data_IF_552239621058
#
_entry.id   IF_552239621058
#
_cell.length_a   1.000
_cell.length_b   1.000
_cell.length_c   1.000
_cell.angle_alpha   90.00
_cell.angle_beta   90.00
_cell.angle_gamma   90.00
#
_symmetry.space_group_name_H-M   'P 1'
#
loop_
_entity.id
_entity.type
_entity.pdbx_description
1 polymer ?
#
# COMPACT_ATOMS: atom_id res chain seq x y z
N UNK A 1 20.14 27.95 61.97
CA UNK A 1 20.19 27.94 60.79
C UNK A 1 19.72 26.11 60.29
N UNK A 2 19.62 25.28 61.45
CA UNK A 2 19.69 23.71 60.99
C UNK A 2 18.23 22.36 61.24
N UNK A 3 17.13 23.64 61.57
CA UNK A 3 16.05 23.03 62.37
C UNK A 3 15.16 23.69 60.68
N UNK A 4 15.19 24.18 59.90
CA UNK A 4 14.34 24.53 58.61
C UNK A 4 14.76 24.03 57.28
N UNK A 5 15.66 22.92 57.58
CA UNK A 5 16.19 21.91 56.59
C UNK A 5 15.36 20.21 56.47
N UNK A 6 15.26 20.23 57.55
CA UNK A 6 14.11 18.79 58.19
C UNK A 6 13.30 18.51 57.71
N UNK A 7 12.18 19.69 57.63
CA UNK A 7 10.42 20.13 56.97
C UNK A 7 10.64 19.74 55.58
N UNK A 8 11.74 20.65 54.77
CA UNK A 8 11.38 20.72 53.54
C UNK A 8 11.64 19.19 52.74
N UNK A 9 12.22 18.23 53.35
CA UNK A 9 12.56 17.11 53.25
C UNK A 9 11.66 15.78 53.19
N UNK A 10 10.67 16.03 53.79
CA UNK A 10 9.39 15.73 54.55
C UNK A 10 8.78 15.78 53.59
N UNK A 11 8.27 17.33 53.44
CA UNK A 11 6.71 17.80 52.23
C UNK A 11 6.88 17.09 50.66
N UNK A 12 8.69 16.96 50.18
CA UNK A 12 8.39 16.37 49.06
C UNK A 12 8.13 15.13 48.55
N UNK A 13 8.19 14.21 49.57
CA UNK A 13 7.55 12.45 50.11
C UNK A 13 5.98 12.63 50.31
N UNK A 14 4.87 13.50 49.88
CA UNK A 14 3.64 13.45 49.68
C UNK A 14 3.19 13.88 48.70
N UNK A 15 3.54 14.29 47.71
CA UNK A 15 3.29 14.27 46.38
C UNK A 15 2.40 12.91 45.96
N UNK A 16 1.05 13.38 45.92
CA UNK A 16 0.31 12.17 44.79
C UNK A 16 0.72 11.85 44.34
N UNK A 17 1.35 10.68 43.74
CA UNK A 17 1.70 10.56 42.46
C UNK A 17 -0.28 10.18 42.03
N UNK A 18 -0.77 11.10 41.23
CA UNK A 18 -1.75 10.61 40.48
C UNK A 18 -1.46 10.12 39.34
N UNK A 19 -1.91 8.51 39.80
CA UNK A 19 -1.77 7.22 38.77
C UNK A 19 -2.80 8.00 37.27
N UNK A 20 -2.57 8.99 36.82
CA UNK A 20 -3.80 8.92 35.70
C UNK A 20 -3.74 7.53 34.88
N UNK A 21 -4.57 6.85 35.19
CA UNK A 21 -4.92 6.10 34.57
C UNK A 21 -5.34 6.72 33.07
N UNK A 22 -4.38 6.13 32.10
CA UNK A 22 -4.73 6.47 30.53
C UNK A 22 -5.40 6.17 30.10
N UNK A 23 -6.85 6.64 29.77
CA UNK A 23 -7.78 6.17 29.19
C UNK A 23 -7.14 5.95 28.25
N UNK A 24 -7.31 4.63 27.94
CA UNK A 24 -6.80 4.38 26.30
C UNK A 24 -7.23 5.17 24.98
N UNK A 25 -6.53 6.35 24.25
CA UNK A 25 -7.27 7.41 22.98
C UNK A 25 -8.29 6.55 22.18
N UNK A 26 -8.74 6.56 22.20
CA UNK A 26 -9.99 6.05 21.01
C UNK A 26 -9.48 7.09 19.66
N UNK A 27 -8.88 5.87 18.81
CA UNK A 27 -8.85 6.71 17.49
C UNK A 27 -10.50 6.32 16.31
N UNK A 28 -10.83 7.83 15.66
CA UNK A 28 -11.85 7.52 15.14
C UNK A 28 -11.10 7.22 13.98
N UNK A 29 -11.94 6.30 12.49
CA UNK A 29 -11.60 6.23 11.51
C UNK A 29 -10.26 6.91 10.72
N UNK A 30 -11.13 8.42 10.14
CA UNK A 30 -10.34 9.23 9.85
C UNK A 30 -9.26 9.95 10.35
N UNK A 31 -9.05 9.52 11.43
CA UNK A 31 -7.51 9.97 12.35
C UNK A 31 -6.44 8.99 12.22
N UNK A 32 -7.15 7.14 11.62
CA UNK A 32 -6.12 6.27 11.41
C UNK A 32 -6.05 6.82 10.07
N UNK A 33 -6.92 7.09 8.87
CA UNK A 33 -6.40 7.27 7.75
C UNK A 33 -4.79 8.48 7.12
N UNK A 34 -5.94 9.41 8.24
CA UNK A 34 -4.68 10.23 7.97
C UNK A 34 -3.37 9.91 8.66
N UNK A 35 -2.91 9.42 9.26
CA UNK A 35 -1.88 9.08 10.04
C UNK A 35 -1.19 7.88 9.27
N UNK A 36 -1.57 7.02 8.62
CA UNK A 36 -1.40 6.33 7.46
C UNK A 36 -1.01 6.91 6.37
N UNK A 37 -1.36 8.09 5.86
CA UNK A 37 -1.15 8.88 4.92
C UNK A 37 0.05 9.77 5.61
N UNK A 38 0.30 10.23 5.90
CA UNK A 38 1.53 10.91 6.98
C UNK A 38 2.40 9.74 7.31
N UNK A 39 2.47 9.02 7.68
CA UNK A 39 3.79 8.12 8.70
C UNK A 39 4.19 7.34 8.26
N UNK A 40 3.17 6.64 7.28
CA UNK A 40 3.59 5.10 6.35
C UNK A 40 5.17 5.50 5.67
N UNK A 41 5.96 4.55 5.82
CA UNK A 41 7.69 4.75 5.70
C UNK A 41 7.76 4.27 4.32
N UNK A 42 6.43 3.27 3.86
CA UNK A 42 6.89 2.92 2.50
C UNK A 42 5.82 4.08 2.05
N UNK A 43 5.52 5.14 1.74
CA UNK A 43 4.49 6.08 0.86
C UNK A 43 5.53 6.96 0.95
N UNK A 44 6.60 7.16 2.26
CA UNK A 44 7.34 8.22 1.86
C UNK A 44 8.76 7.77 0.87
N UNK A 45 9.11 6.49 1.00
CA UNK A 45 9.69 6.09 -0.28
C UNK A 45 9.44 6.56 -1.73
N UNK A 46 7.97 6.97 -1.91
CA UNK A 46 7.87 7.31 -3.07
C UNK A 46 8.25 8.34 -3.64
N UNK A 47 8.36 9.61 -2.62
CA UNK A 47 9.09 11.00 -2.62
C UNK A 47 10.44 10.52 -2.89
N UNK A 48 10.97 9.65 -1.93
CA UNK A 48 12.50 9.51 -2.77
C UNK A 48 13.18 9.00 -3.89
N UNK A 49 12.31 8.31 -4.12
CA UNK A 49 12.36 7.72 -5.79
C UNK A 49 12.10 9.08 -6.79
N UNK A 50 11.00 9.54 -6.61
CA UNK A 50 10.61 10.61 -7.48
C UNK A 50 11.95 11.72 -7.41
N UNK A 51 12.74 12.12 -6.24
CA UNK A 51 13.72 12.78 -6.05
C UNK A 51 14.80 12.28 -6.63
N UNK A 52 15.43 10.92 -6.84
CA UNK A 52 16.02 10.11 -7.36
C UNK A 52 15.99 10.17 -8.70
N UNK A 53 15.52 10.30 -9.42
CA UNK A 53 14.96 10.48 -11.38
C UNK A 53 14.84 12.14 -11.43
N UNK A 54 15.10 12.71 -10.49
CA UNK A 54 15.76 14.56 -10.86
C UNK A 54 17.13 14.56 -10.71
N UNK A 55 17.98 13.74 -9.83
CA UNK A 55 19.28 13.48 -10.17
C UNK A 55 19.73 12.92 -10.86
N UNK A 56 19.06 11.72 -11.48
CA UNK A 56 19.69 11.02 -12.54
C UNK A 56 19.38 11.93 -13.96
N UNK A 57 18.05 12.72 -13.98
CA UNK A 57 17.73 13.54 -15.31
C UNK A 57 19.06 14.52 -15.60
N UNK A 58 19.18 15.49 -14.12
CA UNK A 58 20.40 16.12 -13.97
C UNK A 58 21.99 15.12 -14.68
N UNK A 59 22.46 14.30 -14.08
CA UNK A 59 23.82 13.47 -14.26
C UNK A 59 23.35 13.00 -15.98
N UNK A 60 22.40 12.96 -16.73
CA UNK A 60 21.72 12.65 -18.30
C UNK A 60 22.44 13.64 -18.94
N UNK A 61 22.85 15.26 -18.36
CA UNK A 61 23.00 16.17 -19.55
C UNK A 61 24.63 16.66 -18.81
N UNK A 62 25.21 15.45 -17.93
CA UNK A 62 26.64 15.45 -17.43
C UNK A 62 27.67 15.05 -19.44
N UNK A 63 28.73 15.88 -19.38
CA UNK A 63 29.56 15.46 -20.56
C UNK A 63 30.43 14.15 -20.21
N UNK A 64 30.87 13.17 -20.77
CA UNK A 64 31.95 12.46 -20.55
C UNK A 64 32.77 12.82 -20.02
N UNK A 65 34.22 12.68 -19.43
CA UNK A 65 35.41 13.06 -18.84
C UNK A 65 36.54 13.04 -20.07
N UNK A 66 36.98 14.07 -19.94
CA UNK A 66 38.21 14.14 -21.31
C UNK A 66 38.93 12.85 -21.28
N UNK A 67 39.53 11.80 -22.43
CA UNK A 67 40.46 10.91 -22.48
C UNK A 67 41.59 11.76 -22.12
N UNK A 68 42.49 10.49 -21.47
CA UNK A 68 43.59 11.49 -21.63
C UNK A 68 44.64 10.30 -21.73
N UNK A 69 45.44 10.02 -23.00
CA UNK A 69 46.46 9.33 -23.61
C UNK A 69 47.62 9.17 -23.69
N UNK A 70 48.30 8.22 -23.44
CA UNK A 70 50.26 8.03 -23.68
C UNK A 70 50.09 6.99 -24.33
N UNK A 71 51.12 7.39 -25.72
CA UNK A 71 51.28 5.94 -26.08
C UNK A 71 52.79 6.25 -27.07
N UNK A 72 53.21 5.64 -28.01
CA UNK A 72 54.01 6.05 -29.18
C UNK A 72 53.17 5.88 -30.44
N UNK A 73 54.16 6.57 -31.32
CA UNK A 73 53.33 6.88 -32.92
C UNK A 73 54.65 6.48 -34.06
N UNK A 74 54.17 5.99 -34.83
CA UNK A 74 54.80 5.35 -36.53
C UNK A 74 56.46 4.56 -35.50
N UNK A 75 56.21 4.03 -33.97
CA UNK A 75 57.63 3.48 -33.30
C UNK A 75 57.57 1.72 -34.22
N UNK A 76 58.96 1.72 -34.62
CA UNK A 76 59.50 0.18 -35.39
C UNK A 76 59.33 -0.89 -34.21
N UNK A 77 59.02 -1.82 -34.93
CA UNK A 77 58.73 -3.36 -34.09
C UNK A 77 60.34 -3.56 -33.61
N UNK A 78 60.28 -4.12 -32.08
CA UNK A 78 61.50 -4.12 -31.82
C UNK A 78 62.02 -5.15 -32.57
N UNK A 79 63.57 -4.91 -32.60
CA UNK A 79 64.70 -5.77 -33.96
C UNK A 79 65.20 -5.04 -35.03
N UNK A 80 63.80 -4.11 -35.71
CA UNK A 80 63.85 -3.79 -36.66
C UNK A 80 65.05 -2.72 -36.82
N UNK A 81 65.80 -2.77 -38.54
CA UNK A 81 67.23 -2.00 -38.55
C UNK A 81 66.50 -0.98 -38.49
N UNK A 82 66.96 0.29 -38.28
CA UNK A 82 66.47 1.50 -38.24
C UNK A 82 67.55 2.48 -38.82
N UNK A 83 67.24 2.51 -40.09
CA UNK A 83 68.63 3.66 -41.38
C UNK A 83 68.61 5.10 -40.65
N UNK A 84 67.36 5.40 -40.56
CA UNK A 84 67.05 7.27 -40.20
C UNK A 84 66.97 7.57 -38.72
N UNK A 85 67.34 8.53 -38.36
CA UNK A 85 67.18 9.14 -37.19
C UNK A 85 65.26 9.31 -37.35
N UNK A 86 65.27 9.50 -38.04
CA UNK A 86 63.53 9.99 -38.38
C UNK A 86 62.64 8.88 -38.44
N UNK A 87 62.83 7.34 -38.42
CA UNK A 87 62.20 5.92 -38.38
C UNK A 87 62.01 5.98 -37.07
N UNK A 88 63.19 6.73 -35.76
CA UNK A 88 62.62 6.24 -34.19
C UNK A 88 60.80 5.90 -33.72
N UNK A 89 60.39 6.72 -34.48
CA UNK A 89 58.93 6.94 -34.21
C UNK A 89 58.70 8.36 -33.18
N UNK A 90 57.93 8.57 -32.18
CA UNK A 90 57.35 9.64 -31.65
C UNK A 90 56.58 9.38 -30.30
N UNK A 91 56.91 9.86 -28.91
CA UNK A 91 55.99 9.93 -27.57
C UNK A 91 55.07 11.11 -28.01
N UNK A 92 53.32 10.01 -27.70
CA UNK A 92 52.49 10.72 -27.93
C UNK A 92 51.67 10.89 -27.00
N UNK A 93 51.36 11.72 -26.35
CA UNK A 93 50.30 12.62 -25.49
C UNK A 93 49.06 12.81 -26.13
N UNK A 94 47.86 12.02 -26.29
CA UNK A 94 46.57 12.70 -26.29
C UNK A 94 45.76 13.09 -25.29
N UNK A 95 44.98 13.93 -25.82
CA UNK A 95 43.77 14.17 -25.10
C UNK A 95 42.44 14.25 -25.57
N UNK A 96 41.64 13.74 -25.73
CA UNK A 96 39.52 13.81 -26.37
C UNK A 96 38.90 13.89 -25.75
N UNK A 97 37.99 15.26 -26.13
CA UNK A 97 36.91 14.93 -25.50
C UNK A 97 36.00 14.96 -26.39
N UNK A 98 34.55 14.42 -25.90
CA UNK A 98 33.33 14.17 -26.49
C UNK A 98 32.59 15.50 -26.04
N UNK A 99 31.78 15.73 -26.90
CA UNK A 99 31.28 17.13 -27.15
C UNK A 99 29.56 16.37 -27.49
N UNK A 100 28.67 16.23 -26.35
CA UNK A 100 27.27 15.43 -27.36
C UNK A 100 26.26 16.80 -27.23
N UNK A 101 25.71 16.65 -28.35
CA UNK A 101 24.59 17.36 -28.58
C UNK A 101 23.65 17.87 -27.49
N UNK A 102 23.28 19.07 -26.92
CA UNK A 102 22.40 19.88 -25.74
C UNK A 102 21.36 19.33 -26.49
N UNK A 103 20.79 18.96 -27.97
CA UNK A 103 19.38 18.99 -27.86
C UNK A 103 18.91 17.48 -27.98
N UNK A 104 19.74 16.66 -27.78
CA UNK A 104 19.64 15.20 -27.45
C UNK A 104 19.67 14.87 -25.27
N UNK A 105 21.12 15.59 -24.83
CA UNK A 105 20.71 15.74 -23.44
C UNK A 105 19.88 16.34 -23.01
N UNK A 106 19.23 17.49 -23.36
CA UNK A 106 18.12 17.79 -22.96
C UNK A 106 16.42 17.32 -23.45
N UNK A 107 16.81 16.46 -24.53
CA UNK A 107 15.36 15.88 -24.77
C UNK A 107 15.40 14.16 -23.67
N UNK A 108 16.21 13.89 -23.05
CA UNK A 108 16.64 12.44 -22.45
C UNK A 108 16.29 12.87 -20.89
N UNK A 109 17.25 14.09 -20.14
CA UNK A 109 16.77 14.79 -19.21
C UNK A 109 15.06 14.79 -19.04
N UNK A 110 14.38 15.64 -19.44
CA UNK A 110 13.19 15.45 -20.01
C UNK A 110 12.12 14.32 -19.44
N UNK A 111 12.95 13.50 -20.38
CA UNK A 111 12.14 11.72 -20.50
C UNK A 111 12.40 11.10 -19.07
N UNK A 112 13.76 11.33 -18.54
CA UNK A 112 14.50 10.68 -16.63
C UNK A 112 13.35 11.60 -15.89
N UNK A 113 13.42 12.77 -16.40
CA UNK A 113 12.64 13.67 -15.06
C UNK A 113 11.25 13.48 -15.11
N UNK A 114 10.53 13.18 -16.30
CA UNK A 114 9.33 12.55 -16.18
C UNK A 114 8.71 11.35 -15.53
N UNK A 115 9.80 10.55 -15.18
CA UNK A 115 9.86 8.94 -14.56
C UNK A 115 9.60 9.53 -13.30
N UNK A 116 9.95 10.65 -12.39
CA UNK A 116 9.60 10.92 -11.27
C UNK A 116 8.02 11.19 -10.97
N UNK A 117 7.17 11.44 -12.19
CA UNK A 117 6.01 12.15 -11.90
C UNK A 117 5.09 10.54 -12.09
N UNK A 118 5.56 9.66 -12.37
CA UNK A 118 5.22 8.33 -12.65
C UNK A 118 5.13 7.88 -11.64
N UNK A 119 6.02 7.68 -10.55
CA UNK A 119 6.58 7.20 -9.35
C UNK A 119 5.79 7.76 -8.29
N UNK A 120 5.41 9.05 -8.44
CA UNK A 120 4.30 10.00 -7.61
C UNK A 120 2.97 9.50 -7.53
N UNK A 121 2.88 9.38 -8.81
CA UNK A 121 1.20 9.17 -9.25
C UNK A 121 0.69 7.34 -8.51
N UNK A 122 2.46 6.19 -8.66
CA UNK A 122 2.33 5.21 -8.32
C UNK A 122 1.84 5.39 -6.11
N UNK A 123 2.68 6.53 -5.30
CA UNK A 123 1.93 6.85 -4.20
C UNK A 123 0.60 6.96 -3.86
N UNK A 124 0.03 7.15 -5.03
CA UNK A 124 -1.94 7.53 -4.48
C UNK A 124 -2.01 6.45 -4.72
N UNK A 125 -1.92 5.61 -5.46
CA UNK A 125 -2.05 4.28 -5.61
C UNK A 125 -2.36 3.10 -4.16
N UNK A 126 -1.06 3.25 -3.47
CA UNK A 126 -0.47 2.12 -2.83
C UNK A 126 -1.19 2.88 -1.64
N UNK A 127 -1.67 4.24 -1.41
CA UNK A 127 -2.24 5.41 -0.58
C UNK A 127 -3.61 4.72 -0.32
N UNK A 128 -4.20 4.59 -1.39
CA UNK A 128 -5.40 3.87 -1.85
C UNK A 128 -5.54 2.66 -1.15
N UNK A 129 -4.82 1.26 -1.42
CA UNK A 129 -4.46 0.32 -1.20
C UNK A 129 -4.59 0.24 0.37
N UNK A 130 -3.59 0.79 0.73
CA UNK A 130 -3.47 1.08 2.88
C UNK A 130 -4.83 1.69 2.68
N UNK A 131 -5.52 2.42 2.61
CA UNK A 131 -7.02 2.82 2.89
C UNK A 131 -8.18 2.04 3.00
N UNK A 132 -7.50 0.96 2.19
CA UNK A 132 -8.87 0.17 1.87
C UNK A 132 -8.34 -1.02 3.22
N UNK A 133 -7.52 -1.34 3.64
CA UNK A 133 -6.54 -2.20 4.34
C UNK A 133 -7.40 -1.94 5.73
N UNK A 134 -6.45 -0.63 6.04
CA UNK A 134 -7.18 -0.08 7.49
C UNK A 134 -8.81 -0.08 7.47
N UNK A 135 -9.31 0.29 6.37
CA UNK A 135 -11.11 -0.11 6.77
C UNK A 135 -11.30 -1.47 7.28
N UNK A 136 -11.23 -2.38 6.11
CA UNK A 136 -11.44 -3.65 6.38
C UNK A 136 -10.84 -3.76 7.64
N UNK A 137 -9.52 -3.85 8.61
CA UNK A 137 -9.27 -3.86 10.08
C UNK A 137 -9.83 -3.36 10.55
N UNK A 138 -10.49 -2.38 10.86
CA UNK A 138 -10.94 -1.44 11.46
C UNK A 138 -12.54 -1.92 11.67
N UNK A 139 -13.14 -2.19 10.36
CA UNK A 139 -14.81 -2.87 10.45
C UNK A 139 -14.88 -4.24 11.46
N UNK A 140 -13.41 -5.47 10.98
CA UNK A 140 -13.28 -6.60 11.50
C UNK A 140 -12.75 -6.07 13.22
N UNK A 141 -12.42 -5.35 13.67
CA UNK A 141 -12.38 -4.57 14.88
C UNK A 141 -13.35 -4.53 15.76
N UNK A 142 -14.44 -3.96 14.60
CA UNK A 142 -15.67 -2.79 15.37
C UNK A 142 -16.84 -4.43 15.33
N UNK A 143 -17.16 -4.93 14.34
CA UNK A 143 -17.67 -5.99 14.19
C UNK A 143 -17.37 -7.31 15.82
N UNK A 144 -16.10 -7.41 15.76
CA UNK A 144 -15.57 -8.21 16.84
C UNK A 144 -16.04 -7.87 17.92
N UNK A 145 -15.71 -6.16 18.41
CA UNK A 145 -16.62 -5.76 19.75
C UNK A 145 -18.02 -6.12 19.93
N UNK A 146 -18.79 -6.14 18.51
CA UNK A 146 -20.13 -6.28 18.46
C UNK A 146 -20.90 -7.71 18.67
N UNK A 147 -19.79 -8.86 18.86
CA UNK A 147 -19.66 -10.46 18.80
C UNK A 147 -19.38 -10.44 20.16
N UNK A 148 -18.57 -9.74 20.98
CA UNK A 148 -18.28 -10.12 22.18
C UNK A 148 -19.68 -9.82 22.59
N UNK A 149 -19.91 -8.75 22.80
CA UNK A 149 -21.48 -8.04 23.35
C UNK A 149 -22.39 -8.71 23.40
N UNK A 150 -23.11 -9.73 22.30
CA UNK A 150 -23.71 -10.34 21.83
C UNK A 150 -23.08 -11.94 22.81
N UNK A 151 -21.66 -12.46 22.52
CA UNK A 151 -22.06 -13.27 23.07
C UNK A 151 -21.67 -13.35 25.00
N UNK A 152 -21.76 -12.19 25.19
CA UNK A 152 -21.72 -12.02 26.74
C UNK A 152 -23.25 -11.88 27.32
N UNK A 153 -23.80 -11.18 26.24
CA UNK A 153 -25.62 -11.63 26.84
C UNK A 153 -25.99 -12.92 26.62
N UNK A 154 -25.83 -13.71 25.74
CA UNK A 154 -26.18 -15.09 25.51
C UNK A 154 -25.47 -16.27 26.70
N UNK A 155 -24.27 -15.47 27.22
CA UNK A 155 -24.14 -16.30 28.47
C UNK A 155 -24.40 -15.57 29.78
N UNK A 156 -24.97 -14.95 29.73
CA UNK A 156 -26.07 -14.38 31.09
C UNK A 156 -27.09 -15.56 31.18
N UNK A 157 -28.00 -15.79 29.47
CA UNK A 157 -28.83 -16.67 29.83
C UNK A 157 -28.64 -17.98 29.96
N UNK A 158 -27.35 -18.99 29.05
CA UNK A 158 -27.11 -19.88 29.67
C UNK A 158 -26.66 -19.82 30.83
N UNK A 159 -25.69 -19.29 31.50
CA UNK A 159 -25.73 -19.47 33.08
C UNK A 159 -27.01 -19.29 34.30
N UNK A 160 -27.91 -18.43 33.71
CA UNK A 160 -29.11 -18.90 34.38
C UNK A 160 -29.18 -20.15 34.28
N UNK A 161 -29.96 -20.67 33.16
CA UNK A 161 -30.46 -21.84 32.64
C UNK A 161 -29.29 -22.90 33.79
N UNK A 162 -28.21 -22.82 33.74
CA UNK A 162 -27.66 -23.29 34.52
C UNK A 162 -28.14 -23.71 36.19
N UNK A 163 -28.08 -22.44 36.52
CA UNK A 163 -28.67 -21.98 37.76
C UNK A 163 -30.18 -23.12 38.10
N UNK A 164 -30.65 -22.57 37.38
CA UNK A 164 -32.43 -23.26 37.29
C UNK A 164 -31.87 -24.90 37.62
N UNK A 165 -31.03 -25.81 36.60
CA UNK A 165 -30.44 -26.77 36.71
C UNK A 165 -29.97 -27.30 38.17
N UNK A 166 -29.42 -26.91 38.50
CA UNK A 166 -28.75 -26.68 39.27
C UNK A 166 -29.76 -26.92 41.16
N UNK A 167 -30.48 -26.00 41.30
CA UNK A 167 -31.72 -26.01 41.82
C UNK A 167 -32.11 -27.53 42.38
N UNK A 168 -32.87 -27.57 41.01
CA UNK A 168 -33.99 -28.61 40.51
C UNK A 168 -33.60 -30.00 40.85
N UNK A 169 -31.95 -29.96 40.77
CA UNK A 169 -31.44 -31.64 40.75
C UNK A 169 -31.82 -32.27 41.86
N UNK A 170 -31.59 -31.60 43.19
CA UNK A 170 -31.88 -32.46 44.20
C UNK A 170 -32.93 -32.61 45.12
N UNK A 171 -33.93 -32.14 43.90
CA UNK A 171 -35.75 -32.69 44.44
C UNK A 171 -36.02 -33.22 43.09
N UNK A 172 -34.88 -34.30 42.05
CA UNK A 172 -35.22 -35.11 41.36
C UNK A 172 -35.99 -34.21 39.96
N UNK A 173 -35.76 -33.11 39.45
CA UNK A 173 -36.83 -32.40 38.82
C UNK A 173 -35.93 -31.80 37.69
N UNK A 174 -34.61 -32.27 37.75
CA UNK A 174 -33.69 -32.23 36.48
C UNK A 174 -32.66 -33.12 36.23
N UNK A 175 -31.89 -33.30 35.14
CA UNK A 175 -31.19 -33.95 35.18
C UNK A 175 -29.49 -33.77 35.61
N UNK A 176 -29.01 -34.49 35.85
CA UNK A 176 -27.25 -33.57 36.03
C UNK A 176 -26.78 -33.24 35.08
N UNK A 177 -27.19 -34.44 33.60
CA UNK A 177 -26.63 -33.62 32.24
C UNK A 177 -26.76 -32.76 32.07
N UNK A 178 -28.02 -32.22 32.11
CA UNK A 178 -28.43 -31.01 31.81
C UNK A 178 -27.54 -29.31 32.80
N UNK A 179 -26.78 -29.77 33.71
CA UNK A 179 -25.96 -29.07 34.49
C UNK A 179 -24.79 -29.23 33.59
N UNK A 180 -24.32 -30.38 32.79
CA UNK A 180 -23.06 -30.07 32.28
C UNK A 180 -23.12 -29.85 30.75
N UNK A 181 -24.58 -29.91 29.79
CA UNK A 181 -24.45 -29.25 29.12
C UNK A 181 -24.68 -27.89 28.95
N UNK A 182 -24.86 -27.16 29.97
CA UNK A 182 -24.86 -26.08 30.12
C UNK A 182 -23.73 -25.29 30.44
N UNK A 183 -23.01 -25.74 30.90
CA UNK A 183 -21.76 -25.71 31.66
C UNK A 183 -20.74 -25.95 30.13
N UNK A 184 -20.57 -26.84 29.12
CA UNK A 184 -20.02 -27.22 28.33
C UNK A 184 -20.52 -26.08 27.14
N UNK A 185 -21.68 -25.28 27.05
CA UNK A 185 -22.07 -24.56 26.46
C UNK A 185 -21.92 -22.79 26.69
N UNK A 186 -21.44 -22.92 28.06
CA UNK A 186 -20.85 -21.39 28.45
C UNK A 186 -19.01 -21.59 28.25
N UNK A 187 -18.59 -22.34 28.11
CA UNK A 187 -17.14 -22.72 28.19
C UNK A 187 -17.05 -21.92 26.33
N UNK A 188 -17.61 -22.80 25.63
CA UNK A 188 -17.50 -22.88 24.38
C UNK A 188 -17.68 -21.44 23.61
N UNK A 189 -19.18 -20.73 24.72
CA UNK A 189 -19.05 -19.24 24.12
C UNK A 189 -17.91 -18.51 24.45
N UNK A 190 -17.53 -18.64 25.71
CA UNK A 190 -16.32 -17.87 26.80
C UNK A 190 -14.86 -18.35 25.47
N UNK A 191 -14.90 -19.40 24.51
CA UNK A 191 -13.51 -19.78 23.86
C UNK A 191 -14.02 -18.74 22.56
N UNK A 192 -15.09 -18.54 22.50
CA UNK A 192 -15.36 -17.32 21.31
C UNK A 192 -15.42 -16.18 21.35
N UNK A 193 -15.26 -15.49 22.57
CA UNK A 193 -14.81 -14.80 22.95
C UNK A 193 -13.42 -14.39 23.35
N UNK A 194 -12.67 -15.35 23.61
CA UNK A 194 -11.23 -15.29 23.20
C UNK A 194 -11.00 -15.20 22.05
N UNK A 195 -11.39 -15.68 20.86
CA UNK A 195 -10.92 -15.75 19.81
C UNK A 195 -11.48 -13.93 18.99
N UNK A 196 -11.97 -13.31 19.45
CA UNK A 196 -12.69 -12.28 19.05
C UNK A 196 -11.69 -10.74 19.61
N UNK A 197 -11.57 -11.38 20.97
CA UNK A 197 -10.31 -10.53 21.56
C UNK A 197 -9.03 -10.64 20.71
N UNK A 198 -8.35 -11.82 20.72
CA UNK A 198 -7.09 -12.14 19.81
C UNK A 198 -7.62 -11.67 18.02
N UNK A 199 -8.65 -11.61 17.42
CA UNK A 199 -9.22 -10.29 16.34
C UNK A 199 -8.68 -9.25 16.66
N UNK A 200 -9.17 -8.48 17.86
CA UNK A 200 -8.96 -7.37 18.32
C UNK A 200 -7.24 -6.79 18.29
N UNK A 201 -6.56 -8.12 18.94
CA UNK A 201 -5.14 -7.49 19.08
C UNK A 201 -4.48 -7.71 17.67
N UNK A 202 -4.94 -8.60 16.93
CA UNK A 202 -4.81 -8.31 15.38
C UNK A 202 -4.60 -7.81 14.87
N UNK A 203 -5.82 -7.19 14.77
CA UNK A 203 -6.13 -5.63 14.47
C UNK A 203 -5.33 -4.23 14.76
N UNK A 204 -5.97 -4.61 15.77
CA UNK A 204 -4.79 -3.02 16.81
C UNK A 204 -3.54 -2.94 15.76
N UNK A 205 -2.47 -4.93 16.62
CA UNK A 205 -1.37 -4.45 15.75
C UNK A 205 -1.13 -4.68 14.22
N UNK A 206 -1.82 -4.42 13.58
CA UNK A 206 -1.56 -4.43 11.68
C UNK A 206 -2.15 -2.62 12.08
N UNK A 207 -3.38 -1.96 12.21
CA UNK A 207 -3.39 -0.97 12.55
C UNK A 207 -1.62 0.02 12.87
N UNK A 208 -1.48 -0.55 13.89
CA UNK A 208 -0.30 0.38 14.12
C UNK A 208 0.50 0.32 12.99
N UNK A 209 1.39 -1.04 12.47
CA UNK A 209 2.01 -0.81 11.74
C UNK A 209 1.77 -0.57 10.52
N UNK A 210 0.44 0.18 10.13
CA UNK A 210 0.34 1.08 8.87
C UNK A 210 0.44 2.49 8.99
N UNK A 211 0.09 2.43 10.58
CA UNK A 211 0.32 4.21 10.98
C UNK A 211 1.84 4.23 11.19
N UNK A 212 3.01 3.35 11.03
CA UNK A 212 4.31 3.36 11.66
C UNK A 212 4.13 3.53 13.22
N UNK A 213 3.14 3.22 14.04
CA UNK A 213 3.42 3.10 15.07
C UNK A 213 3.78 1.68 16.25
N UNK A 214 4.13 1.56 17.06
CA UNK A 214 4.67 0.72 18.30
C UNK A 214 3.39 -0.91 17.73
N UNK A 215 4.38 -2.04 17.24
CA UNK A 215 2.91 -2.72 17.37
C UNK A 215 2.23 -3.06 18.30
N UNK A 216 2.51 -2.89 19.80
CA UNK A 216 1.85 -3.14 21.25
C UNK A 216 1.41 -1.82 21.60
N UNK A 217 1.30 -0.71 20.81
CA UNK A 217 1.06 0.40 21.04
C UNK A 217 -0.93 0.17 21.00
N UNK A 218 -1.62 0.50 22.85
CA UNK A 218 -2.77 0.16 22.74
C UNK A 218 -3.14 1.41 22.52
N UNK A 219 -4.72 1.46 21.84
CA UNK A 219 -5.69 2.35 21.61
C UNK A 219 -6.67 1.76 21.02
N UNK A 220 -8.02 2.16 21.28
CA UNK A 220 -9.32 1.92 20.84
C UNK A 220 -10.11 2.30 19.68
N UNK A 221 -11.55 1.70 19.42
CA UNK A 221 -11.85 2.62 18.10
C UNK A 221 -13.43 2.82 18.72
N UNK A 222 -13.35 3.84 17.65
CA UNK A 222 -15.24 4.33 18.08
C UNK A 222 -16.20 3.30 17.42
N UNK A 223 -16.65 2.97 18.57
CA UNK A 223 -17.92 1.70 18.29
C UNK A 223 -19.24 1.98 17.61
N UNK A 224 -19.20 3.49 17.99
CA UNK A 224 -20.69 4.40 17.38
C UNK A 224 -20.54 4.08 15.85
N UNK A 225 -19.14 4.16 15.15
CA UNK A 225 -19.39 4.22 14.24
C UNK A 225 -19.49 3.24 13.34
N UNK A 226 -20.75 3.49 12.19
CA UNK A 226 -21.20 2.57 10.80
C UNK A 226 -20.73 3.26 9.51
N UNK A 227 -20.76 2.04 8.98
CA UNK A 227 -20.22 2.70 7.60
C UNK A 227 -21.41 2.66 6.94
N UNK A 228 -21.15 3.38 5.97
CA UNK A 228 -22.50 4.13 5.11
C UNK A 228 -22.26 4.04 3.74
N UNK A 229 -23.27 3.10 2.95
CA UNK A 229 -23.15 2.71 1.61
C UNK A 229 -23.55 4.70 1.02
N UNK A 230 -22.64 5.47 0.07
CA UNK A 230 -23.19 6.01 -0.63
C UNK A 230 -22.75 5.77 -2.02
N UNK A 231 -24.25 5.22 -3.04
CA UNK A 231 -23.33 5.20 -4.38
C UNK A 231 -22.64 6.09 -4.70
N UNK A 232 -21.67 6.51 -5.60
CA UNK A 232 -21.69 7.03 -6.75
C UNK A 232 -22.79 7.84 -7.52
N UNK A 233 -22.84 9.25 -8.12
CA UNK A 233 -23.54 9.85 -9.00
C UNK A 233 -23.94 9.37 -9.92
N UNK A 234 -22.71 8.72 -10.50
CA UNK A 234 -22.62 7.77 -11.92
C UNK A 234 -21.01 7.37 -12.42
N UNK A 235 -21.62 6.29 -13.06
CA UNK A 235 -20.07 5.57 -13.14
C UNK A 235 -19.69 5.22 -14.65
N UNK A 236 -20.04 7.12 -15.32
CA UNK A 236 -18.94 6.91 -16.67
C UNK A 236 -17.52 7.13 -16.44
N UNK A 237 -17.03 6.08 -17.81
CA UNK A 237 -15.74 6.21 -18.07
C UNK A 237 -14.66 7.70 -17.79
N UNK A 238 -15.78 8.19 -18.86
CA UNK A 238 -15.00 9.96 -18.24
C UNK A 238 -15.16 10.09 -16.87
N UNK A 239 -16.04 10.10 -15.94
CA UNK A 239 -15.99 10.65 -14.75
C UNK A 239 -14.84 9.33 -13.83
N UNK A 240 -14.34 8.66 -14.06
CA UNK A 240 -14.07 7.52 -12.99
C UNK A 240 -12.61 7.76 -13.84
N UNK A 241 -12.20 7.99 -14.84
CA UNK A 241 -11.11 8.27 -15.75
C UNK A 241 -10.18 9.37 -14.94
N UNK A 242 -11.21 10.81 -14.37
CA UNK A 242 -10.87 11.99 -13.62
C UNK A 242 -10.31 11.62 -12.36
N UNK A 243 -11.19 10.58 -11.62
CA UNK A 243 -10.83 10.02 -9.72
C UNK A 243 -9.98 9.40 -9.73
N UNK A 244 -9.91 8.19 -10.72
CA UNK A 244 -8.89 6.89 -10.58
C UNK A 244 -7.69 7.67 -10.89
N UNK A 245 -6.69 7.53 -9.51
CA UNK A 245 -5.39 7.34 -10.02
C UNK A 245 -4.39 6.32 -10.80
N UNK A 246 -4.86 5.75 -10.76
CA UNK A 246 -4.29 4.61 -11.71
C UNK A 246 -4.47 4.39 -13.13
N UNK A 247 -5.48 5.53 -13.23
CA UNK A 247 -5.73 5.57 -14.56
C UNK A 247 -4.40 6.60 -14.82
N UNK A 248 -4.46 7.61 -13.79
CA UNK A 248 -3.75 8.71 -13.67
C UNK A 248 -2.22 8.64 -13.92
N UNK A 249 -1.75 7.17 -13.19
CA UNK A 249 -0.57 6.80 -13.60
C UNK A 249 -0.06 6.28 -15.11
N UNK A 250 -1.13 5.53 -15.78
CA UNK A 250 -0.90 5.24 -16.71
C UNK A 250 -0.99 5.97 -18.13
N UNK A 251 -1.48 7.95 -17.45
CA UNK A 251 -1.72 8.88 -18.33
C UNK A 251 0.02 9.06 -18.53
N UNK A 252 0.57 9.58 -16.85
CA UNK A 252 1.73 9.89 -16.87
C UNK A 252 2.91 8.87 -17.53
N UNK A 253 2.67 8.07 -17.68
CA UNK A 253 3.46 6.88 -17.99
C UNK A 253 3.36 6.93 -19.98
N UNK A 254 2.53 6.91 -20.58
CA UNK A 254 2.14 7.74 -21.73
C UNK A 254 2.72 8.52 -22.02
N UNK A 255 2.35 9.64 -21.39
CA UNK A 255 3.44 10.58 -21.34
C UNK A 255 4.89 10.53 -21.48
N UNK A 256 5.80 10.04 -20.21
CA UNK A 256 7.10 9.91 -20.29
C UNK A 256 7.46 8.97 -21.48
N UNK A 257 6.44 7.52 -22.10
CA UNK A 257 7.10 7.17 -23.34
C UNK A 257 6.96 8.31 -24.32
N UNK A 258 5.77 9.28 -24.35
CA UNK A 258 5.99 10.12 -25.32
C UNK A 258 7.18 11.45 -25.56
N UNK A 259 7.75 11.44 -24.70
CA UNK A 259 9.16 12.00 -24.39
C UNK A 259 10.19 11.51 -24.48
N UNK A 260 10.46 10.18 -24.35
CA UNK A 260 11.55 9.06 -24.56
C UNK A 260 11.14 8.83 -26.09
N UNK A 261 9.92 8.88 -27.51
CA UNK A 261 10.09 9.19 -28.56
C UNK A 261 10.71 10.50 -29.12
N UNK A 262 10.11 11.73 -28.28
CA UNK A 262 11.21 12.33 -28.36
C UNK A 262 12.60 12.87 -28.61
N UNK A 263 13.32 12.12 -27.36
CA UNK A 263 14.60 11.49 -27.21
C UNK A 263 14.76 10.97 -28.26
N UNK A 264 14.63 9.74 -28.45
CA UNK A 264 14.98 8.88 -30.01
C UNK A 264 14.79 9.79 -31.02
N UNK A 265 14.20 10.40 -31.39
CA UNK A 265 13.78 11.46 -32.49
C UNK A 265 15.14 12.49 -32.83
N UNK A 266 15.72 12.84 -31.62
CA UNK A 266 16.88 14.03 -31.14
C UNK A 266 18.59 12.57 -31.80
N UNK A 267 18.44 11.56 -31.65
CA UNK A 267 19.32 10.80 -31.94
C UNK A 267 19.65 11.18 -33.36
N UNK A 268 19.11 11.17 -34.52
CA UNK A 268 19.27 11.89 -35.58
C UNK A 268 20.15 13.03 -35.75
N UNK A 269 20.51 13.45 -34.79
CA UNK A 269 21.19 15.14 -34.47
C UNK A 269 23.00 14.40 -34.45
N UNK A 270 24.02 15.01 -34.97
CA UNK A 270 25.26 14.58 -35.03
C UNK A 270 25.90 15.64 -33.12
N UNK A 271 26.66 14.20 -33.16
CA UNK A 271 27.75 14.61 -31.61
C UNK A 271 28.79 15.03 -32.48
N UNK A 272 29.73 15.78 -31.58
CA UNK A 272 31.37 16.31 -31.70
C UNK A 272 32.06 15.55 -30.84
N UNK A 273 33.09 15.54 -31.70
CA UNK A 273 34.41 14.92 -30.51
C UNK A 273 35.47 16.16 -31.14
N UNK A 274 36.52 16.73 -30.29
CA UNK A 274 37.61 17.08 -30.60
C UNK A 274 38.94 16.18 -30.25
N UNK A 275 39.78 16.21 -30.64
CA UNK A 275 41.25 15.55 -30.38
C UNK A 275 42.56 16.53 -30.49
N UNK A 276 43.38 16.40 -29.81
CA UNK A 276 44.64 16.99 -29.70
C UNK A 276 45.94 16.03 -29.06
N UNK A 277 46.44 15.75 -30.07
CA UNK A 277 47.65 15.21 -29.74
C UNK A 277 48.88 15.59 -29.77
N UNK A 278 50.13 15.82 -28.83
CA UNK A 278 51.65 16.10 -29.10
C UNK A 278 51.87 15.18 -29.11
N UNK A 279 53.33 15.29 -30.19
CA UNK A 279 53.92 14.59 -30.74
C UNK A 279 55.48 14.73 -30.24
N UNK A 280 56.63 13.94 -29.44
CA UNK A 280 57.50 14.49 -29.30
C UNK A 280 58.69 13.08 -30.19
N UNK A 281 59.29 13.58 -31.22
CA UNK A 281 60.17 12.24 -31.76
C UNK A 281 61.13 12.02 -30.85
N UNK A 282 61.46 10.71 -31.01
CA UNK A 282 62.39 10.00 -29.99
C UNK A 282 63.98 9.99 -30.87
N UNK A 283 64.00 10.39 -32.16
CA UNK A 283 65.31 10.73 -32.81
C UNK A 283 65.25 12.23 -32.91
N UNK A 284 66.89 12.81 -32.83
CA UNK A 284 66.96 13.85 -32.89
C UNK A 284 66.13 15.04 -34.02
N UNK A 285 66.34 14.20 -35.37
CA UNK A 285 66.25 14.83 -36.03
C UNK A 285 64.55 15.69 -37.00
N UNK A 286 64.00 15.24 -35.99
CA UNK A 286 62.52 15.35 -36.25
C UNK A 286 61.75 16.90 -35.16
N UNK A 287 61.54 17.52 -35.30
CA UNK A 287 60.42 18.89 -34.57
C UNK A 287 59.60 18.04 -34.09
N UNK A 288 59.03 18.36 -32.87
CA UNK A 288 58.24 18.86 -32.14
C UNK A 288 57.00 18.94 -33.27
N UNK A 289 55.62 18.19 -32.71
CA UNK A 289 54.47 18.01 -33.73
C UNK A 289 53.51 18.22 -32.74
N UNK A 290 52.33 18.97 -33.46
CA UNK A 290 50.89 18.36 -32.86
C UNK A 290 49.71 18.56 -34.18
N UNK A 291 48.64 17.17 -33.76
CA UNK A 291 47.74 17.39 -34.79
C UNK A 291 46.24 17.71 -33.53
N UNK A 292 45.49 18.40 -34.41
CA UNK A 292 43.90 18.87 -33.86
C UNK A 292 42.85 18.02 -35.04
N UNK A 293 42.16 17.16 -34.44
CA UNK A 293 41.61 17.06 -34.97
C UNK A 293 39.66 17.00 -34.33
N UNK A 294 38.65 17.22 -35.33
CA UNK A 294 37.76 17.96 -35.34
C UNK A 294 36.66 16.51 -36.07
N UNK A 295 36.05 15.74 -35.10
CA UNK A 295 35.08 14.50 -35.73
C UNK A 295 33.69 15.51 -35.51
N UNK A 296 32.78 14.76 -36.22
CA UNK A 296 31.58 14.72 -36.17
C UNK A 296 30.67 13.07 -36.80
N UNK A 297 29.90 13.07 -35.74
CA UNK A 297 28.98 11.49 -35.59
C UNK A 297 27.93 11.96 -37.04
N UNK A 298 27.73 10.97 -38.01
CA UNK A 298 26.79 10.61 -38.95
C UNK A 298 25.47 9.92 -38.43
N UNK A 299 24.60 10.29 -37.90
CA UNK A 299 24.05 9.06 -37.70
C UNK A 299 22.17 8.77 -38.21
N UNK A 300 22.58 9.49 -39.64
CA UNK A 300 21.68 9.29 -40.92
C UNK A 300 21.76 8.06 -41.75
N UNK A 301 22.71 7.53 -41.35
CA UNK A 301 23.33 6.37 -42.28
C UNK A 301 21.87 5.30 -42.50
N UNK A 302 21.81 4.34 -43.29
CA UNK A 302 20.66 3.39 -43.28
C UNK A 302 20.95 2.18 -41.82
N UNK A 303 22.12 2.00 -41.80
CA UNK A 303 22.59 1.03 -41.04
C UNK A 303 22.48 1.62 -39.20
N UNK A 304 22.62 3.14 -38.61
CA UNK A 304 22.76 3.30 -38.22
C UNK A 304 21.11 3.89 -37.54
N UNK A 305 20.75 4.58 -38.57
CA UNK A 305 18.86 5.41 -38.13
C UNK A 305 18.16 3.74 -38.04
N UNK A 306 18.25 3.01 -38.34
CA UNK A 306 17.88 1.72 -37.68
C UNK A 306 17.19 1.82 -36.49
N UNK A 307 17.99 2.07 -35.60
CA UNK A 307 18.16 2.04 -34.02
C UNK A 307 17.12 3.12 -33.36
N UNK A 308 16.83 4.01 -34.23
CA UNK A 308 15.96 5.22 -33.20
C UNK A 308 14.81 4.70 -34.22
N UNK A 309 14.66 4.80 -35.27
CA UNK A 309 13.53 4.50 -36.41
C UNK A 309 12.48 2.85 -36.03
N UNK A 310 13.39 2.41 -35.72
CA UNK A 310 12.30 0.80 -35.27
C UNK A 310 11.88 1.14 -33.82
N UNK A 311 13.08 1.83 -32.55
CA UNK A 311 13.08 2.11 -31.27
C UNK A 311 11.58 3.00 -31.37
N UNK A 312 11.33 3.89 -32.18
CA UNK A 312 10.16 5.18 -32.09
C UNK A 312 9.04 3.90 -32.66
N UNK A 313 8.95 3.66 -33.42
CA UNK A 313 7.71 2.63 -34.13
C UNK A 313 7.28 1.31 -33.04
N UNK A 314 8.29 0.62 -32.10
CA UNK A 314 8.35 0.02 -30.98
C UNK A 314 6.98 0.54 -29.99
N UNK A 315 7.95 2.27 -29.88
CA UNK A 315 7.52 2.43 -28.82
C UNK A 315 5.93 3.53 -28.90
N UNK A 316 5.69 3.77 -29.64
CA UNK A 316 4.37 4.18 -30.55
C UNK A 316 3.50 2.92 -30.31
N UNK A 317 3.98 1.76 -30.94
CA UNK A 317 2.97 0.22 -30.76
C UNK A 317 2.53 0.28 -28.89
N UNK A 318 3.36 0.05 -27.75
CA UNK A 318 3.24 -0.03 -26.85
C UNK A 318 2.05 1.11 -26.10
N UNK A 319 2.26 2.38 -27.12
CA UNK A 319 1.82 3.60 -26.19
C UNK A 319 -0.16 3.25 -26.55
N UNK A 320 0.08 2.75 -28.25
CA UNK A 320 -1.67 2.33 -28.46
C UNK A 320 -1.58 1.09 -27.58
N UNK A 321 -1.15 -0.15 -27.26
CA UNK A 321 -1.58 -1.04 -26.20
C UNK A 321 -1.92 -0.44 -25.21
N UNK A 322 -1.08 0.26 -24.00
CA UNK A 322 -1.91 1.38 -23.13
C UNK A 322 -3.01 1.74 -23.18
N UNK A 323 -3.11 2.64 -24.12
CA UNK A 323 -4.69 3.44 -24.31
C UNK A 323 -5.48 2.86 -24.38
N UNK A 324 -5.38 1.11 -25.17
CA UNK A 324 -6.57 0.10 -24.91
C UNK A 324 -6.31 -0.60 -24.01
N UNK A 325 -5.69 -1.06 -23.14
CA UNK A 325 -5.35 -1.34 -21.54
C UNK A 325 -6.03 -0.28 -20.71
N UNK A 326 -6.13 1.33 -20.83
CA UNK A 326 -6.91 2.42 -19.96
C UNK A 326 -8.23 2.36 -20.12
N UNK A 327 -8.39 1.62 -21.33
CA UNK A 327 -10.20 2.00 -22.24
C UNK A 327 -10.85 0.71 -21.02
N UNK A 328 -10.00 -0.41 -21.32
CA UNK A 328 -10.23 -1.81 -20.53
C UNK A 328 -10.90 -1.68 -19.12
N UNK A 329 -9.48 -1.20 -18.73
CA UNK A 329 -9.61 -0.83 -17.37
C UNK A 329 -10.94 0.12 -16.71
N UNK A 330 -11.36 0.93 -17.71
CA UNK A 330 -12.46 1.62 -17.16
C UNK A 330 -13.51 1.07 -17.16
N UNK A 331 -13.67 0.25 -18.55
CA UNK A 331 -14.76 -0.56 -19.03
C UNK A 331 -15.07 -2.02 -17.48
N UNK A 332 -13.97 -2.23 -17.11
CA UNK A 332 -13.95 -3.29 -16.05
C UNK A 332 -14.49 -2.59 -15.11
N UNK A 333 -13.87 -1.22 -14.82
CA UNK A 333 -14.62 -1.00 -13.11
C UNK A 333 -15.65 -0.64 -13.35
N UNK A 334 -16.31 0.21 -14.20
CA UNK A 334 -17.80 0.35 -14.60
C UNK A 334 -18.75 -0.73 -14.19
N UNK A 335 -18.48 -1.84 -14.76
CA UNK A 335 -19.24 -2.96 -14.40
C UNK A 335 -18.46 -3.93 -13.21
N UNK A 336 -17.72 -3.92 -12.44
CA UNK A 336 -17.10 -3.97 -11.24
C UNK A 336 -18.49 -3.00 -10.36
N UNK A 337 -18.54 -1.53 -10.70
CA UNK A 337 -19.09 -0.58 -9.45
C UNK A 337 -20.70 -1.56 -9.66
N UNK A 338 -21.04 -1.11 -10.78
CA UNK A 338 -22.30 -1.77 -10.92
C UNK A 338 -22.62 -3.13 -10.26
N UNK A 339 -21.74 -3.76 -10.43
CA UNK A 339 -21.78 -5.48 -9.59
C UNK A 339 -21.86 -5.35 -7.73
N UNK A 340 -20.62 -4.33 -7.32
CA UNK A 340 -20.99 -3.96 -5.97
C UNK A 340 -22.47 -3.15 -5.63
N UNK A 341 -22.52 -2.42 -6.19
CA UNK A 341 -23.66 -1.57 -6.08
C UNK A 341 -24.61 -2.69 -5.64
N UNK A 342 -25.20 -3.56 -6.56
CA UNK A 342 -26.34 -4.49 -6.41
C UNK A 342 -26.04 -5.40 -5.31
N UNK A 343 -24.84 -5.98 -5.22
CA UNK A 343 -24.77 -6.67 -3.98
C UNK A 343 -24.48 -6.20 -2.39
N UNK A 344 -24.07 -4.78 -2.42
CA UNK A 344 -24.40 -4.39 -1.27
C UNK A 344 -25.77 -4.13 -0.89
N UNK A 345 -26.75 -3.75 -2.31
CA UNK A 345 -27.78 -3.23 -1.99
C UNK A 345 -29.05 -4.06 -1.54
N UNK A 346 -28.61 -6.16 -2.12
CA UNK A 346 -29.28 -7.23 -1.79
C UNK A 346 -28.59 -7.47 -0.20
N UNK A 347 -27.18 -7.49 0.06
CA UNK A 347 -26.79 -7.82 1.47
C UNK A 347 -27.52 -6.88 2.45
N UNK A 348 -27.76 -5.42 2.10
CA UNK A 348 -28.46 -4.68 3.58
C UNK A 348 -29.77 -5.17 2.95
N UNK A 349 -30.87 -5.31 2.38
CA UNK A 349 -31.76 -5.89 2.30
C UNK A 349 -31.89 -7.28 3.34
N UNK A 350 -31.49 -8.19 2.86
CA UNK A 350 -31.00 -9.54 3.99
C UNK A 350 -30.88 -9.19 5.56
N UNK A 351 -29.79 -8.19 5.87
CA UNK A 351 -29.42 -7.82 7.07
C UNK A 351 -30.21 -7.45 7.71
N UNK A 352 -31.40 -6.80 6.75
CA UNK A 352 -32.33 -5.69 7.71
C UNK A 352 -33.89 -7.18 8.07
N UNK A 353 -34.00 -7.96 7.05
CA UNK A 353 -34.72 -9.06 7.33
C UNK A 353 -34.33 -10.33 8.32
N UNK A 354 -32.90 -10.57 8.54
CA UNK A 354 -32.54 -10.85 9.40
C UNK A 354 -32.73 -10.27 10.63
N UNK A 355 -32.69 -8.76 11.19
CA UNK A 355 -32.42 -8.26 12.19
C UNK A 355 -33.63 -7.65 12.40
N UNK A 356 -34.61 -7.62 11.74
CA UNK A 356 -36.06 -6.67 12.13
C UNK A 356 -37.19 -8.20 12.14
N UNK A 357 -37.18 -9.32 11.60
CA UNK A 357 -37.96 -10.65 11.46
C UNK A 357 -37.42 -11.72 12.07
N UNK A 358 -36.30 -12.12 11.71
CA UNK A 358 -36.05 -13.71 12.02
C UNK A 358 -35.19 -13.38 13.49
N UNK A 359 -34.40 -12.36 13.92
CA UNK A 359 -33.76 -12.57 15.34
C UNK A 359 -34.97 -12.35 16.06
N UNK A 360 -35.63 -11.59 16.32
CA UNK A 360 -37.03 -11.17 16.71
C UNK A 360 -37.44 -12.47 16.97
N UNK A 361 -38.66 -13.05 16.07
CA UNK A 361 -39.26 -14.61 16.23
C UNK A 361 -38.23 -15.27 16.64
N UNK A 362 -37.11 -15.49 16.41
CA UNK A 362 -36.09 -16.32 17.12
C UNK A 362 -36.14 -16.44 18.86
N UNK A 363 -35.83 -15.14 19.05
CA UNK A 363 -35.88 -14.32 20.34
C UNK A 363 -37.12 -15.04 21.20
N UNK A 364 -38.43 -14.14 20.13
CA UNK A 364 -40.09 -15.11 21.22
C UNK A 364 -40.15 -16.19 21.22
N UNK A 365 -39.41 -17.32 20.22
CA UNK A 365 -39.52 -18.83 20.54
C UNK A 365 -38.88 -18.96 22.14
N UNK A 366 -37.56 -18.82 21.76
CA UNK A 366 -36.39 -19.16 23.15
C UNK A 366 -37.36 -18.35 24.37
N UNK A 367 -38.02 -17.37 24.39
CA UNK A 367 -38.59 -16.44 25.44
C UNK A 367 -40.16 -17.61 25.78
N UNK A 368 -40.48 -17.90 25.03
CA UNK A 368 -41.62 -19.07 25.40
C UNK A 368 -41.35 -20.30 25.78
N UNK A 369 -40.38 -20.78 25.08
CA UNK A 369 -39.52 -21.98 25.17
C UNK A 369 -38.97 -22.16 26.77
N UNK A 370 -38.50 -21.09 27.12
CA UNK A 370 -37.67 -20.85 28.58
C UNK A 370 -38.68 -20.64 29.65
N UNK A 371 -40.54 -19.75 29.31
CA UNK A 371 -41.43 -19.67 30.26
C UNK A 371 -42.10 -21.10 30.18
N UNK A 372 -42.07 -21.74 29.52
CA UNK A 372 -42.47 -23.27 29.68
C UNK A 372 -41.46 -24.46 30.11
N UNK A 373 -40.68 -24.23 30.13
CA UNK A 373 -39.41 -24.55 31.24
C UNK A 373 -39.28 -24.78 32.46
N UNK A 374 -39.89 -23.03 32.26
CA UNK A 374 -39.43 -22.94 34.15
C UNK A 374 -40.98 -23.53 35.06
N UNK A 375 -42.48 -23.68 34.03
CA UNK A 375 -43.60 -24.56 34.45
C UNK A 375 -43.43 -26.05 34.50
N UNK A 376 -42.13 -26.51 34.25
CA UNK A 376 -41.87 -27.79 33.97
C UNK A 376 -42.71 -28.85 32.78
N UNK A 377 -42.88 -27.97 31.89
CA UNK A 377 -43.58 -27.81 30.46
C UNK A 377 -42.93 -28.48 29.80
N UNK A 378 -41.82 -28.46 29.41
CA UNK A 378 -40.55 -28.52 28.53
C UNK A 378 -39.24 -28.79 29.17
N UNK A 379 -38.89 -29.50 28.42
CA UNK A 379 -37.07 -29.96 28.75
C UNK A 379 -36.14 -29.13 28.50
N UNK A 380 -35.08 -29.13 29.38
CA UNK A 380 -34.30 -28.16 29.33
C UNK A 380 -33.41 -27.94 27.66
N UNK A 381 -33.14 -28.97 26.65
CA UNK A 381 -32.92 -29.55 25.70
C UNK A 381 -33.65 -28.54 24.38
N UNK A 382 -34.66 -28.42 24.90
CA UNK A 382 -35.66 -27.75 23.62
C UNK A 382 -35.47 -26.55 23.79
N UNK A 383 -35.02 -25.61 25.32
CA UNK A 383 -34.64 -24.35 25.07
C UNK A 383 -32.93 -23.85 24.69
N UNK A 384 -32.25 -25.06 24.91
CA UNK A 384 -31.10 -25.11 24.74
C UNK A 384 -30.82 -24.83 23.08
N UNK A 385 -31.71 -25.96 21.85
CA UNK A 385 -31.83 -26.33 21.19
C UNK A 385 -32.55 -24.40 20.43
N UNK A 386 -33.07 -23.51 20.71
CA UNK A 386 -34.05 -22.56 20.85
C UNK A 386 -32.47 -21.15 20.94
N UNK A 387 -32.27 -21.26 21.82
CA UNK A 387 -31.01 -20.58 22.28
C UNK A 387 -29.95 -20.81 20.94
N UNK A 388 -29.16 -21.85 21.09
CA UNK A 388 -28.56 -22.14 20.14
C UNK A 388 -29.08 -21.35 18.52
N UNK A 389 -30.29 -21.76 18.01
CA UNK A 389 -30.71 -21.17 16.84
C UNK A 389 -30.97 -19.60 16.48
N UNK A 390 -30.97 -19.26 17.87
CA UNK A 390 -30.94 -17.66 18.23
C UNK A 390 -29.39 -16.94 17.79
N UNK A 391 -28.34 -17.78 18.98
CA UNK A 391 -26.80 -17.02 18.89
C UNK A 391 -26.71 -17.78 17.27
N UNK A 392 -27.09 -18.56 16.53
CA UNK A 392 -26.05 -19.18 15.43
C UNK A 392 -26.78 -17.70 14.62
N UNK A 393 -27.95 -17.30 14.46
CA UNK A 393 -28.68 -16.26 13.18
C UNK A 393 -28.19 -15.12 13.69
N UNK A 394 -27.60 -14.73 15.20
CA UNK A 394 -27.12 -13.71 15.78
C UNK A 394 -25.39 -13.49 15.29
N UNK A 395 -24.88 -14.73 15.15
CA UNK A 395 -23.39 -15.06 14.58
C UNK A 395 -23.37 -14.57 12.93
N UNK A 396 -24.71 -15.10 12.35
CA UNK A 396 -24.42 -15.23 10.90
C UNK A 396 -24.81 -13.44 10.03
N UNK A 397 -25.68 -12.84 11.22
CA UNK A 397 -26.12 -11.52 10.85
C UNK A 397 -24.59 -10.67 11.35
N UNK A 398 -23.84 -10.62 11.78
CA UNK A 398 -22.75 -10.20 12.24
C UNK A 398 -21.79 -10.70 11.05
N UNK A 399 -21.67 -11.89 10.64
CA UNK A 399 -20.87 -12.36 9.39
C UNK A 399 -21.33 -11.10 8.14
N UNK A 400 -22.57 -11.28 8.19
CA UNK A 400 -23.24 -10.93 7.09
C UNK A 400 -23.18 -9.57 6.98
N UNK A 401 -23.04 -8.50 8.37
CA UNK A 401 -22.38 -6.97 8.30
C UNK A 401 -20.92 -6.98 7.89
N UNK A 402 -20.31 -7.68 8.89
CA UNK A 402 -18.68 -7.59 8.10
C UNK A 402 -18.55 -7.95 6.92
N UNK A 403 -19.00 -8.83 6.25
CA UNK A 403 -18.98 -8.94 4.62
C UNK A 403 -19.64 -7.34 4.23
N UNK A 404 -20.96 -6.97 4.45
CA UNK A 404 -20.67 -5.82 3.64
C UNK A 404 -20.12 -4.36 3.95
N UNK A 405 -19.22 -4.34 5.14
CA UNK A 405 -18.51 -3.41 5.49
C UNK A 405 -17.16 -3.67 4.75
N UNK A 406 -16.68 -5.14 4.38
CA UNK A 406 -15.87 -5.21 3.27
C UNK A 406 -15.74 -5.02 2.31
N UNK A 407 -17.20 -4.91 1.50
CA UNK A 407 -17.40 -4.76 0.38
C UNK A 407 -17.52 -2.92 0.15
N UNK A 408 -18.25 -2.40 1.25
CA UNK A 408 -18.39 -1.09 1.13
C UNK A 408 -16.66 -0.60 1.10
N UNK A 409 -15.83 -1.44 1.68
CA UNK A 409 -14.54 -0.44 2.12
C UNK A 409 -13.50 -0.56 0.42
N UNK A 410 -14.06 -1.93 -0.28
CA UNK A 410 -13.54 -2.04 -1.59
C UNK A 410 -14.11 -1.26 -2.98
N UNK A 411 -15.71 -1.36 -2.44
CA UNK A 411 -16.16 -0.05 -3.52
C UNK A 411 -15.66 1.43 -3.57
N UNK A 412 -15.30 1.75 -2.18
CA UNK A 412 -14.47 3.21 -2.08
C UNK A 412 -13.07 3.03 -2.73
N UNK A 413 -12.49 1.83 -2.33
CA UNK A 413 -11.55 1.72 -3.10
C UNK A 413 -11.30 2.09 -4.35
N UNK A 414 -12.24 1.52 -5.07
CA UNK A 414 -12.05 1.39 -6.09
C UNK A 414 -12.69 3.06 -6.99
N UNK A 415 -13.85 3.78 -6.15
CA UNK A 415 -13.65 5.18 -6.15
C UNK A 415 -12.34 5.83 -5.81
N UNK A 416 -11.65 5.34 -5.09
CA UNK A 416 -10.32 6.14 -4.52
C UNK A 416 -10.72 7.48 -3.09
N UNK A 417 -11.63 7.06 -2.65
CA UNK A 417 -12.44 7.94 -1.39
C UNK A 417 -11.23 7.90 -0.35
#
# INVERSE_FOLDING_TARGET
MKYITKYITCILLWAPVQLFAQQMPVLPLDSILQRVDRNNILLQSYALKADAFKYSADAATAWMAPMVGVGTFMTPYPGQMIMDDRDKGSLMLQIEQDIPNPAKLNAKKRFIASQGNVERAGRDITLNDFKAQARRLYYNWLVAKKRITVLQENEKIMTTMKKIEEVRYPYNQSQLSGVFKANAKIEENQNMIRMQEGAIAKARSWLNSLMNAPGNQLFDIDTAFQPVFAPAASYDTAALALARKDVFKMDESIRSMQLDIESMKREKKPDFRVRFDHMSPLGAAMPKAFSAMGMISIPIAPWSSRMYKSGIKAMQYNIQAMEKERSAMLQETQGMLYGMQYEIQSMQKRITAMEDKIIPSLRQTLDANFLNYQENKLALSSVIDSWEALTMMQSNVLDEQLKLYEMIADYEKQLYR
#
